data_IF_618858407187
#
_entry.id   IF_618858407187
#
_cell.length_a   1.000
_cell.length_b   1.000
_cell.length_c   1.000
_cell.angle_alpha   90.00
_cell.angle_beta   90.00
_cell.angle_gamma   90.00
#
_symmetry.space_group_name_H-M   'P 1'
#
loop_
_entity.id
_entity.type
_entity.pdbx_description
1 polymer ?
#
# COMPACT_ATOMS: atom_id res chain seq x y z
N UNK A 1 -14.86 -19.05 19.08
CA UNK A 1 -13.27 -19.17 18.59
C UNK A 1 -12.09 -18.25 19.42
N UNK A 2 -11.95 -19.04 20.94
CA UNK A 2 -10.26 -18.26 21.83
C UNK A 2 -9.66 -17.72 21.06
N UNK A 3 -9.33 -16.74 21.63
CA UNK A 3 -8.25 -15.62 21.21
C UNK A 3 -6.52 -17.07 21.78
N UNK A 4 -5.89 -17.24 20.85
CA UNK A 4 -4.54 -17.44 21.06
C UNK A 4 -3.77 -16.13 22.51
N UNK A 5 -3.82 -16.98 23.50
CA UNK A 5 -3.32 -16.06 24.71
C UNK A 5 -3.29 -17.43 26.11
N UNK A 6 -2.95 -17.10 27.10
CA UNK A 6 -3.24 -17.63 28.35
C UNK A 6 -4.47 -16.95 28.42
N UNK A 7 -5.06 -18.17 29.41
CA UNK A 7 -6.66 -17.69 30.19
C UNK A 7 -6.31 -16.60 30.98
N UNK A 8 -7.63 -15.64 30.71
CA UNK A 8 -7.29 -14.51 31.25
C UNK A 8 -6.89 -14.51 33.14
N UNK A 9 -7.53 -15.56 33.76
CA UNK A 9 -6.97 -15.68 35.64
C UNK A 9 -5.66 -15.67 35.50
N UNK A 10 -5.27 -17.10 34.64
CA UNK A 10 -3.42 -16.66 34.21
C UNK A 10 -2.16 -15.62 34.06
N UNK A 11 -3.09 -14.50 33.07
CA UNK A 11 -2.04 -13.86 32.63
C UNK A 11 -1.47 -12.78 33.59
N UNK A 12 -0.18 -12.39 33.85
CA UNK A 12 0.02 -11.71 35.03
C UNK A 12 -0.05 -9.94 34.66
N UNK A 13 -0.53 -9.69 35.84
CA UNK A 13 -0.68 -8.10 35.56
C UNK A 13 -2.21 -8.00 35.20
N UNK A 14 -3.17 -8.79 35.26
CA UNK A 14 -4.51 -8.47 34.96
C UNK A 14 -5.23 -8.30 36.34
N UNK A 15 -5.98 -7.41 36.82
CA UNK A 15 -6.98 -7.46 37.49
C UNK A 15 -8.18 -8.07 37.13
N UNK A 16 -8.80 -8.85 38.32
CA UNK A 16 -10.13 -9.61 38.07
C UNK A 16 -11.13 -8.80 37.27
N UNK A 17 -11.15 -9.12 36.20
CA UNK A 17 -12.03 -8.22 34.82
C UNK A 17 -11.23 -7.86 33.74
N UNK A 18 -9.82 -8.85 33.98
CA UNK A 18 -9.57 -8.03 32.42
C UNK A 18 -8.82 -6.64 32.26
N UNK A 19 -8.29 -5.70 33.12
CA UNK A 19 -8.26 -4.72 33.12
C UNK A 19 -6.64 -4.48 33.30
N UNK A 20 -5.53 -4.24 33.05
CA UNK A 20 -4.48 -3.66 33.56
C UNK A 20 -4.19 -2.45 34.32
N UNK A 21 -3.15 -2.01 35.02
CA UNK A 21 -3.06 -0.68 35.61
C UNK A 21 -2.91 -0.25 34.28
N UNK A 22 -2.79 1.22 34.87
CA UNK A 22 -2.70 2.59 33.84
C UNK A 22 -0.85 2.41 34.03
N UNK A 23 -0.10 2.18 32.98
CA UNK A 23 1.59 1.89 32.81
C UNK A 23 1.71 0.63 32.20
N UNK A 24 0.98 -0.33 32.50
CA UNK A 24 1.47 -1.50 31.85
C UNK A 24 1.15 -1.35 30.40
N UNK A 25 2.17 -1.69 29.59
CA UNK A 25 2.22 -1.58 28.13
C UNK A 25 1.34 -2.57 27.61
N UNK A 26 0.14 -2.21 26.83
CA UNK A 26 -0.93 -2.79 26.40
C UNK A 26 -0.35 -3.99 25.63
N UNK A 27 -0.98 -5.35 26.17
CA UNK A 27 0.06 -6.40 25.19
C UNK A 27 -0.28 -6.35 23.31
N UNK A 28 0.94 -5.86 22.89
CA UNK A 28 1.11 -5.90 21.59
C UNK A 28 -0.60 -5.34 21.08
N UNK A 29 -1.13 -4.74 21.36
CA UNK A 29 -2.55 -4.15 20.30
C UNK A 29 -2.27 -3.67 19.08
N UNK A 30 -2.35 -4.86 18.14
CA UNK A 30 -2.20 -4.69 16.64
C UNK A 30 -1.19 -4.13 16.21
N UNK A 31 -0.22 -5.34 16.07
CA UNK A 31 0.59 -5.88 14.91
C UNK A 31 -0.05 -6.28 13.77
N UNK A 32 -0.48 -5.04 12.66
CA UNK A 32 -1.05 -5.71 11.59
C UNK A 32 -0.50 -7.14 11.45
N UNK A 33 -1.47 -7.83 11.28
CA UNK A 33 -1.26 -9.25 11.09
C UNK A 33 -0.70 -9.62 9.53
N UNK A 34 0.06 -8.37 8.36
CA UNK A 34 0.36 -8.65 7.78
C UNK A 34 1.42 -7.86 7.29
N UNK A 35 2.19 -7.31 8.29
CA UNK A 35 3.32 -6.79 7.53
C UNK A 35 4.81 -7.89 7.27
N UNK A 36 4.13 -8.84 7.58
CA UNK A 36 5.78 -10.25 7.33
C UNK A 36 5.37 -10.35 6.06
N UNK A 37 4.28 -10.02 5.25
CA UNK A 37 4.19 -10.48 4.05
C UNK A 37 5.01 -9.60 2.91
N UNK A 38 5.31 -10.43 2.08
CA UNK A 38 6.78 -9.73 1.06
C UNK A 38 5.78 -8.97 0.45
N UNK A 39 6.02 -7.56 0.29
CA UNK A 39 5.69 -6.92 -0.75
C UNK A 39 5.39 -6.84 -2.45
N UNK A 40 5.07 -7.46 -3.14
CA UNK A 40 5.59 -7.42 -4.65
C UNK A 40 5.40 -6.56 -5.28
N UNK A 41 6.77 -6.22 -5.67
CA UNK A 41 7.74 -5.00 -6.10
C UNK A 41 7.16 -4.66 -7.72
N UNK A 42 6.13 -3.53 -8.15
CA UNK A 42 5.60 -3.25 -9.13
C UNK A 42 6.79 -3.46 -10.36
N UNK A 43 6.15 -4.04 -11.60
CA UNK A 43 6.76 -4.21 -12.45
C UNK A 43 6.62 -2.91 -12.95
N UNK A 44 8.12 -2.78 -13.87
CA UNK A 44 8.20 -1.25 -14.50
C UNK A 44 7.67 -0.98 -16.02
N UNK A 45 7.23 -2.46 -16.64
CA UNK A 45 6.53 -2.69 -17.69
C UNK A 45 5.57 -1.63 -18.40
N UNK A 46 4.55 -1.84 -17.36
CA UNK A 46 2.72 -0.79 -17.77
C UNK A 46 3.59 0.67 -17.43
N UNK A 47 4.72 0.77 -16.76
CA UNK A 47 4.53 2.08 -16.61
C UNK A 47 5.42 2.59 -18.00
N UNK A 48 6.47 2.09 -18.13
CA UNK A 48 7.18 2.47 -19.95
C UNK A 48 6.30 2.45 -20.56
N UNK A 49 5.46 1.44 -21.03
CA UNK A 49 4.58 1.52 -22.16
C UNK A 49 3.69 2.58 -22.15
N UNK A 50 3.06 3.02 -21.16
CA UNK A 50 1.58 4.05 -21.17
C UNK A 50 2.97 5.47 -21.32
N UNK A 51 4.13 5.43 -20.95
CA UNK A 51 5.03 6.34 -21.50
C UNK A 51 5.30 6.79 -22.69
N UNK A 52 5.61 5.93 -23.27
CA UNK A 52 5.84 5.55 -24.84
C UNK A 52 4.56 6.07 -25.86
N UNK A 53 3.27 5.70 -25.07
CA UNK A 53 1.94 5.34 -26.04
C UNK A 53 1.65 7.24 -26.04
N UNK A 54 2.10 7.74 -24.65
CA UNK A 54 1.64 9.44 -24.58
C UNK A 54 2.67 10.20 -25.27
N UNK A 55 3.87 9.62 -25.51
CA UNK A 55 4.96 10.26 -26.32
C UNK A 55 4.64 9.99 -27.89
N UNK A 56 4.50 8.84 -28.14
CA UNK A 56 3.57 8.60 -29.63
C UNK A 56 2.98 9.57 -30.12
N UNK A 57 1.80 9.81 -29.24
CA UNK A 57 0.20 10.92 -29.57
C UNK A 57 0.71 11.98 -29.23
N UNK A 58 1.67 12.55 -28.34
CA UNK A 58 1.98 13.90 -28.63
C UNK A 58 2.74 14.27 -29.78
N UNK A 59 4.00 13.14 -30.17
CA UNK A 59 4.38 13.23 -31.45
C UNK A 59 3.45 13.73 -32.66
N UNK A 60 2.72 12.68 -32.63
CA UNK A 60 1.53 12.47 -33.81
C UNK A 60 0.56 14.10 -33.78
N UNK A 61 0.26 14.26 -32.64
CA UNK A 61 -0.66 15.50 -32.25
C UNK A 61 0.47 16.98 -32.92
N UNK A 62 1.45 16.82 -32.18
CA UNK A 62 2.55 18.25 -32.74
C UNK A 62 2.89 18.22 -34.26
N UNK A 63 3.32 17.27 -34.83
CA UNK A 63 4.15 17.02 -36.04
C UNK A 63 2.04 17.10 -36.77
N UNK A 64 0.98 17.04 -36.71
CA UNK A 64 -0.35 17.44 -37.12
C UNK A 64 0.12 19.01 -37.53
N UNK A 65 -0.04 19.67 -35.88
CA UNK A 65 -0.27 20.99 -36.09
C UNK A 65 1.05 21.68 -37.17
N UNK A 66 2.39 21.02 -37.31
CA UNK A 66 3.17 21.70 -37.97
C UNK A 66 2.57 21.09 -39.30
N UNK A 67 2.29 20.11 -39.30
CA UNK A 67 2.26 19.85 -41.39
C UNK A 67 0.75 20.85 -41.29
N UNK A 68 -0.46 21.09 -40.81
CA UNK A 68 -1.45 22.13 -40.99
C UNK A 68 -0.57 23.19 -41.05
N UNK A 69 0.29 23.89 -40.15
CA UNK A 69 0.60 25.39 -40.25
C UNK A 69 1.61 25.66 -41.19
N UNK A 70 2.41 24.42 -41.95
CA UNK A 70 2.71 24.39 -43.21
C UNK A 70 2.18 24.72 -44.23
N UNK A 71 0.84 24.23 -44.33
CA UNK A 71 -0.78 23.87 -45.46
C UNK A 71 0.40 22.65 -46.07
N UNK A 72 0.69 21.70 -45.48
CA UNK A 72 1.31 20.69 -46.12
C UNK A 72 -0.04 19.91 -46.21
N UNK A 73 -0.82 20.13 -45.34
CA UNK A 73 -1.88 18.94 -44.88
C UNK A 73 -3.34 20.40 -44.89
#
# INVERSE_FOLDING_TARGET
MTAPGPEPEDAPGLEPGGSVPPGDVPPDAGQTSGLSHPQPIPSRGPGIVTLVVIGVLVLVVAGFFVLRALDLL
#
